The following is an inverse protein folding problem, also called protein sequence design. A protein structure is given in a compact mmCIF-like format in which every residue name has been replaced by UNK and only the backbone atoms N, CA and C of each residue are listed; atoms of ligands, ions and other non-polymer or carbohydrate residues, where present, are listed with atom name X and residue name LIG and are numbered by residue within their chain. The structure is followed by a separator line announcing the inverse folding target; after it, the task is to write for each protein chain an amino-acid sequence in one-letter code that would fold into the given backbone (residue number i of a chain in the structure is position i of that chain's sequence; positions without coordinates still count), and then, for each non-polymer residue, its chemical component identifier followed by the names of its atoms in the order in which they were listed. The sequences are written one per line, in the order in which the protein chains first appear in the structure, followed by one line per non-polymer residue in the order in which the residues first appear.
data_IF_455925725944
#
_entry.id   IF_455925725944
#
_cell.length_a   1.000
_cell.length_b   1.000
_cell.length_c   1.000
_cell.angle_alpha   90.00
_cell.angle_beta   90.00
_cell.angle_gamma   90.00
#
_symmetry.space_group_name_H-M   'P 1'
#
loop_
_entity.id
_entity.type
_entity.pdbx_description
1 polymer ?
#
# COMPACT_ATOMS: atom_id res chain seq x y z
N UNK A 1 26.79 -1.95 13.67
CA UNK A 1 26.88 -1.97 12.40
C UNK A 1 25.50 -3.16 12.26
N UNK A 2 23.85 -2.23 12.27
CA UNK A 2 23.39 -3.66 12.11
C UNK A 2 24.06 -4.06 10.50
N UNK A 3 23.98 -5.30 10.11
CA UNK A 3 24.57 -6.07 9.03
C UNK A 3 23.16 -6.26 8.14
N UNK A 4 23.52 -5.83 7.02
CA UNK A 4 21.78 -5.83 6.13
C UNK A 4 21.26 -7.16 6.89
N UNK A 5 19.72 -6.97 6.81
CA UNK A 5 19.17 -8.36 6.86
C UNK A 5 19.39 -9.61 5.87
N UNK A 6 19.14 -10.52 6.15
CA UNK A 6 19.12 -11.89 5.71
C UNK A 6 18.48 -12.39 5.26
N UNK A 7 18.28 -12.75 3.91
CA UNK A 7 16.69 -13.71 3.36
C UNK A 7 16.93 -14.27 2.42
N UNK A 8 16.83 -15.35 2.82
CA UNK A 8 17.15 -16.59 1.81
C UNK A 8 15.94 -18.12 2.19
N UNK A 9 16.11 -18.65 0.84
CA UNK A 9 14.86 -19.93 1.18
C UNK A 9 15.22 -20.73 2.43
N UNK A 10 15.96 -20.86 2.68
CA UNK A 10 16.33 -21.53 4.09
C UNK A 10 15.88 -20.79 5.42
N UNK A 11 16.32 -19.60 5.28
CA UNK A 11 16.08 -18.92 6.78
C UNK A 11 15.33 -17.66 5.52
N UNK A 12 13.87 -17.29 5.40
CA UNK A 12 13.35 -16.31 5.09
C UNK A 12 13.63 -15.33 6.08
N UNK A 13 13.72 -14.05 5.47
CA UNK A 13 13.44 -13.14 6.58
C UNK A 13 11.94 -13.18 7.12
N UNK A 14 11.95 -13.16 8.44
CA UNK A 14 10.41 -12.83 9.14
C UNK A 14 10.25 -11.33 10.54
N UNK A 15 9.24 -10.78 10.17
CA UNK A 15 9.05 -9.51 10.89
C UNK A 15 9.04 -10.10 12.73
N UNK A 16 9.08 -8.81 13.53
CA UNK A 16 9.30 -9.40 15.09
C UNK A 16 7.79 -9.72 15.25
N UNK A 17 7.05 -10.26 15.52
CA UNK A 17 5.38 -9.91 15.94
C UNK A 17 5.88 -9.67 17.34
N UNK A 18 6.29 -9.53 18.03
CA UNK A 18 6.58 -8.84 19.64
C UNK A 18 6.19 -7.18 19.88
N UNK A 19 6.28 -6.77 17.96
CA UNK A 19 6.43 -5.31 18.07
C UNK A 19 4.79 -4.79 18.23
N UNK A 20 5.16 -4.15 19.21
CA UNK A 20 3.63 -3.53 19.49
C UNK A 20 4.01 -1.94 19.07
N UNK A 21 4.61 -1.57 18.44
CA UNK A 21 5.26 -0.46 17.89
C UNK A 21 4.12 -0.28 16.43
N UNK A 22 3.48 -1.18 16.13
CA UNK A 22 2.82 -1.42 14.63
C UNK A 22 1.36 -2.16 15.19
N UNK A 23 0.68 -1.13 14.02
CA UNK A 23 -0.99 -1.98 14.12
C UNK A 23 -0.89 -3.25 13.38
N UNK A 24 -1.00 -4.12 13.95
CA UNK A 24 -1.18 -5.47 13.30
C UNK A 24 -2.54 -5.36 12.55
N UNK A 25 -2.40 -5.86 11.12
CA UNK A 25 -3.54 -5.96 10.05
C UNK A 25 -3.64 -7.16 9.33
N UNK A 26 -2.53 -8.12 9.37
CA UNK A 26 -2.42 -9.01 8.73
C UNK A 26 -3.77 -9.88 8.39
N UNK A 27 -5.08 -9.66 9.41
CA UNK A 27 -5.97 -10.35 8.87
C UNK A 27 -6.88 -9.58 7.96
N UNK A 28 -6.51 -8.11 7.51
CA UNK A 28 -7.63 -7.69 6.55
C UNK A 28 -7.12 -8.10 5.12
N UNK A 29 -8.05 -8.00 4.33
CA UNK A 29 -7.63 -8.34 3.23
C UNK A 29 -6.86 -7.41 2.37
N UNK A 30 -5.86 -7.45 1.75
CA UNK A 30 -4.87 -6.36 1.41
C UNK A 30 -4.48 -6.68 0.21
N UNK A 31 -4.10 -6.10 -1.02
CA UNK A 31 -3.75 -6.35 -1.90
C UNK A 31 -2.82 -5.45 -2.88
N UNK A 32 -1.75 -5.74 -3.97
CA UNK A 32 -1.19 -4.95 -4.43
C UNK A 32 -2.03 -4.41 -6.13
N UNK A 33 -1.61 -3.74 -6.86
CA UNK A 33 -1.95 -3.74 -8.34
C UNK A 33 -0.07 -3.27 -9.00
N UNK A 34 -0.19 -4.22 -9.76
CA UNK A 34 1.30 -3.07 -10.06
C UNK A 34 1.64 -4.01 -11.46
N UNK A 35 2.19 -3.54 -12.50
CA UNK A 35 2.47 -3.92 -13.97
C UNK A 35 3.58 -5.69 -13.37
N UNK A 36 3.11 -6.51 -14.76
CA UNK A 36 3.68 -7.52 -14.95
C UNK A 36 5.30 -8.13 -14.69
N UNK A 37 5.39 -8.92 -13.76
CA UNK A 37 6.89 -9.00 -13.51
C UNK A 37 7.74 -7.76 -12.31
N UNK A 38 6.70 -6.55 -12.32
CA UNK A 38 7.18 -6.01 -10.85
C UNK A 38 7.97 -6.94 -10.10
N UNK A 39 9.36 -6.25 -9.19
CA UNK A 39 9.98 -6.70 -8.14
C UNK A 39 9.65 -5.99 -7.08
N UNK A 40 9.47 -5.06 -7.21
CA UNK A 40 9.63 -3.46 -6.40
C UNK A 40 7.99 -3.16 -5.74
N UNK A 41 7.62 -4.25 -5.17
CA UNK A 41 6.25 -3.47 -4.81
C UNK A 41 5.77 -2.67 -3.49
N UNK A 42 5.92 -1.60 -3.72
CA UNK A 42 6.28 -0.60 -3.10
C UNK A 42 4.79 0.03 -2.64
N UNK A 43 3.65 -0.28 -2.52
CA UNK A 43 2.11 -0.15 -2.22
C UNK A 43 1.12 -0.89 -2.17
N UNK A 44 0.43 -0.87 -1.42
CA UNK A 44 -0.43 -2.19 -1.35
C UNK A 44 -2.06 -1.33 -0.67
N UNK A 45 -3.08 -1.72 -1.00
CA UNK A 45 -4.69 -1.60 -0.79
C UNK A 45 -5.30 -2.46 0.25
N UNK A 46 -5.95 -1.84 1.48
CA UNK A 46 -6.85 -2.76 2.02
C UNK A 46 -8.54 -1.60 1.97
N UNK A 47 -9.60 -2.58 2.06
CA UNK A 47 -10.87 -1.75 2.34
C UNK A 47 -11.80 -2.97 2.47
N UNK A 48 -12.51 -2.00 4.12
CA UNK A 48 -13.21 -2.66 4.96
C UNK A 48 -14.65 -2.13 4.90
N UNK A 49 -16.00 -3.16 4.30
CA UNK A 49 -16.94 -2.54 4.35
C UNK A 49 -17.35 -2.76 6.48
N UNK A 50 -17.50 -1.38 6.57
CA UNK A 50 -18.60 -1.37 8.81
C UNK A 50 -19.50 -1.38 8.63
N UNK A 51 -20.19 -2.45 8.50
CA UNK A 51 -22.25 -2.77 8.60
C UNK A 51 -22.07 -2.42 10.64
N UNK A 52 -22.98 -1.07 10.99
CA UNK A 52 -23.37 -0.79 12.18
C UNK A 52 -24.23 -2.32 12.94
N UNK A 53 -24.31 -2.49 14.11
CA UNK A 53 -24.66 -3.54 14.31
C UNK A 53 -26.45 -4.06 14.46
N UNK A 54 -27.28 -2.34 13.62
CA UNK A 54 -28.70 -2.61 13.48
C UNK A 54 -28.71 -2.34 11.99
N UNK A 55 -27.67 -2.32 11.27
CA UNK A 55 -27.51 -2.59 9.58
C UNK A 55 -28.12 -1.11 9.19
N UNK A 56 -28.47 -0.26 10.13
CA UNK A 56 -29.13 1.12 9.68
C UNK A 56 -28.04 2.25 8.76
N UNK A 57 -26.61 1.76 9.30
CA UNK A 57 -25.99 2.68 8.40
C UNK A 57 -24.73 1.78 7.70
N UNK A 58 -23.86 2.24 6.55
CA UNK A 58 -23.05 1.46 6.53
C UNK A 58 -21.48 2.20 6.33
N UNK A 59 -20.34 2.21 6.49
CA UNK A 59 -19.36 2.65 6.56
C UNK A 59 -18.01 2.27 5.94
N UNK A 60 -16.82 3.19 5.63
CA UNK A 60 -15.81 2.20 4.98
C UNK A 60 -14.73 2.85 5.82
N UNK A 61 -13.44 1.40 5.41
CA UNK A 61 -12.42 1.43 5.60
C UNK A 61 -10.96 1.11 4.56
N UNK A 62 -10.78 2.54 4.07
CA UNK A 62 -9.53 2.21 3.63
C UNK A 62 -8.71 2.35 3.61
N UNK A 63 -7.50 1.61 3.63
CA UNK A 63 -5.95 1.86 3.68
C UNK A 63 -5.16 2.17 2.64
N UNK A 64 -4.48 2.53 2.45
CA UNK A 64 -3.10 2.60 2.03
C UNK A 64 -1.71 2.24 2.80
N UNK A 65 -1.75 1.48 2.29
CA UNK A 65 -0.04 0.83 2.95
C UNK A 65 1.46 0.91 2.29
N UNK A 66 2.60 1.79 2.19
CA UNK A 66 3.87 1.93 1.49
C UNK A 66 4.78 0.86 2.40
N UNK A 67 5.88 0.29 1.34
CA UNK A 67 7.05 -0.71 2.26
C UNK A 67 7.46 0.12 3.10
N UNK A 68 8.14 0.23 4.05
CA UNK A 68 8.79 0.51 5.57
C UNK A 68 10.06 0.25 5.18
N UNK A 69 10.62 0.79 3.89
CA UNK A 69 12.39 0.70 3.91
C UNK A 69 12.53 1.72 5.24
N UNK A 70 12.55 2.59 5.85
CA UNK A 70 13.26 3.60 7.14
C UNK A 70 12.77 2.19 8.00
N UNK A 71 12.38 1.36 8.74
CA UNK A 71 13.13 0.12 9.32
C UNK A 71 14.29 -0.43 8.91
N UNK A 72 14.97 -0.66 7.64
CA UNK A 72 16.30 -1.30 7.42
C UNK A 72 17.08 0.11 7.62
N UNK A 73 16.50 1.34 6.79
CA UNK A 73 17.73 2.53 6.47
C UNK A 73 17.98 3.30 7.45
N UNK A 74 18.53 3.26 8.39
CA UNK A 74 18.34 4.35 9.59
C UNK A 74 19.06 5.59 9.13
N UNK A 75 18.97 6.88 9.28
CA UNK A 75 19.62 8.02 9.11
C UNK A 75 21.18 7.72 9.59
N UNK A 76 22.18 8.29 8.36
CA UNK A 76 23.70 8.21 8.75
C UNK A 76 24.16 6.77 8.39
N UNK A 77 23.09 6.12 8.10
CA UNK A 77 23.92 4.52 7.51
C UNK A 77 24.33 4.24 6.22
N UNK A 78 25.50 3.92 5.97
CA UNK A 78 25.64 3.60 5.01
C UNK A 78 24.80 3.44 3.61
N UNK A 79 23.97 2.54 3.54
CA UNK A 79 22.52 2.59 2.89
C UNK A 79 22.06 3.87 2.87
N UNK A 80 21.77 4.60 3.92
CA UNK A 80 21.09 6.00 3.79
C UNK A 80 22.11 7.19 2.98
N UNK A 81 23.30 6.95 2.87
CA UNK A 81 24.33 7.95 2.41
C UNK A 81 24.24 7.23 0.65
N UNK A 82 24.17 6.06 0.40
CA UNK A 82 24.45 5.58 -0.87
C UNK A 82 23.20 5.82 -1.69
N UNK A 83 22.01 5.66 -0.52
CA UNK A 83 20.58 5.90 -1.51
C UNK A 83 20.36 7.57 -1.95
N UNK A 84 21.02 8.46 -0.83
CA UNK A 84 20.45 9.85 -0.98
C UNK A 84 21.84 10.42 -1.87
N UNK A 85 22.99 9.25 -2.34
CA UNK A 85 23.91 9.64 -3.66
C UNK A 85 23.01 9.83 -5.22
N UNK A 86 22.62 7.85 -5.06
CA UNK A 86 21.76 7.38 -6.10
C UNK A 86 20.40 8.34 -6.35
N UNK A 87 19.75 8.88 -5.14
CA UNK A 87 18.61 9.68 -5.07
C UNK A 87 17.28 9.07 -5.97
N UNK A 88 17.26 8.10 -6.86
CA UNK A 88 16.43 7.34 -7.43
C UNK A 88 16.63 6.17 -7.98
N UNK A 89 15.83 5.23 -8.23
CA UNK A 89 15.87 3.94 -9.15
C UNK A 89 15.64 3.89 -10.00
N UNK A 90 16.83 4.22 -11.28
CA UNK A 90 16.49 4.36 -12.76
C UNK A 90 16.05 2.80 -13.61
N UNK A 91 15.06 3.28 -14.64
CA UNK A 91 14.63 2.31 -15.17
C UNK A 91 15.20 2.38 -16.31
N UNK A 92 15.77 1.52 -16.92
CA UNK A 92 16.09 1.42 -18.46
C UNK A 92 15.44 0.38 -19.13
N UNK A 93 15.25 -0.15 -20.69
CA UNK A 93 14.38 -0.97 -21.26
C UNK A 93 14.97 -2.17 -21.07
N UNK A 94 16.03 -2.05 -20.46
CA UNK A 94 17.33 -3.83 -20.39
C UNK A 94 17.59 -3.59 -18.74
N UNK A 95 17.25 -2.76 -18.48
CA UNK A 95 18.08 -3.22 -16.70
C UNK A 95 17.30 -1.61 -15.97
N UNK A 96 17.82 -2.40 -14.79
CA UNK A 96 17.54 -1.33 -13.91
C UNK A 96 18.71 -0.91 -12.77
N UNK A 97 18.81 0.32 -11.94
CA UNK A 97 19.58 0.44 -11.46
C UNK A 97 18.78 0.95 -9.83
N UNK A 98 18.56 -0.32 -9.19
CA UNK A 98 17.97 0.49 -7.89
C UNK A 98 18.50 1.02 -6.78
N UNK A 99 17.79 2.45 -6.24
CA UNK A 99 18.46 3.07 -5.14
C UNK A 99 18.82 2.76 -3.92
N UNK A 100 18.35 1.18 -3.59
CA UNK A 100 18.63 0.67 -2.65
C UNK A 100 19.08 -0.83 -2.85
N UNK A 101 19.54 -1.54 -2.10
CA UNK A 101 20.17 -2.77 -2.41
C UNK A 101 18.90 -3.95 -2.88
N UNK A 102 19.07 -4.76 -3.53
CA UNK A 102 18.12 -6.01 -3.69
C UNK A 102 17.47 -6.23 -2.90
N UNK A 103 18.29 -6.86 -2.12
CA UNK A 103 17.35 -7.59 -0.78
C UNK A 103 16.72 -7.00 0.05
N UNK A 104 16.52 -5.44 0.05
CA UNK A 104 15.25 -4.63 0.65
C UNK A 104 14.44 -4.47 -0.48
N UNK A 105 14.60 -3.64 -1.75
CA UNK A 105 13.84 -3.43 -2.78
C UNK A 105 12.97 -4.67 -3.68
N UNK A 106 13.78 -6.21 -3.66
CA UNK A 106 12.71 -7.02 -4.02
C UNK A 106 12.46 -8.34 -3.31
N UNK A 107 12.90 -7.90 -1.96
CA UNK A 107 12.35 -8.93 -1.27
C UNK A 107 11.70 -8.50 0.00
N UNK A 108 12.83 -7.84 1.32
CA UNK A 108 12.27 -7.95 2.63
C UNK A 108 11.42 -6.62 2.46
N UNK A 109 11.48 -5.59 1.93
CA UNK A 109 10.50 -4.22 1.66
C UNK A 109 9.66 -4.50 0.40
N UNK A 110 9.75 -5.14 -0.35
CA UNK A 110 8.65 -5.34 -1.25
C UNK A 110 7.29 -6.15 -0.66
N UNK A 111 5.99 -5.54 -0.66
CA UNK A 111 4.79 -6.14 -0.40
C UNK A 111 4.19 -7.63 -1.14
N UNK A 112 5.27 -8.47 -1.10
CA UNK A 112 4.68 -9.70 -1.91
C UNK A 112 3.55 -10.37 -1.44
N UNK A 113 2.95 -11.00 -1.79
CA UNK A 113 1.73 -11.93 -1.67
C UNK A 113 2.65 -13.20 -0.78
N UNK A 114 1.13 -13.56 0.17
CA UNK A 114 1.48 -14.31 1.40
C UNK A 114 2.63 -13.93 2.04
N UNK A 115 3.35 -12.92 2.11
CA UNK A 115 4.32 -12.77 2.90
C UNK A 115 4.11 -11.56 3.83
N UNK A 116 4.44 -11.38 5.39
CA UNK A 116 4.01 -10.70 6.49
C UNK A 116 5.38 -9.67 5.85
N UNK A 117 4.99 -8.16 6.09
CA UNK A 117 6.25 -7.24 5.57
C UNK A 117 5.39 -6.52 6.50
N UNK A 118 6.62 -5.20 6.99
CA UNK A 118 6.31 -3.92 7.39
C UNK A 118 6.28 -2.92 6.76
N UNK A 119 4.76 -1.82 6.97
CA UNK A 119 4.61 -0.91 6.15
C UNK A 119 4.11 0.44 7.06
N UNK A 120 3.99 1.59 6.15
CA UNK A 120 4.31 2.52 6.88
C UNK A 120 5.64 3.62 7.45
N UNK A 121 6.42 4.59 7.08
CA UNK A 121 7.31 5.08 6.91
C UNK A 121 7.16 6.04 8.39
N UNK A 122 7.99 6.10 9.33
CA UNK A 122 7.87 6.99 10.54
C UNK A 122 8.61 8.40 9.85
N UNK A 123 7.06 9.34 9.91
CA UNK A 123 7.86 10.83 10.13
C UNK A 123 8.14 11.32 11.70
N UNK A 124 9.53 11.46 11.81
CA UNK A 124 10.02 12.38 13.00
C UNK A 124 8.93 14.20 12.92
N UNK A 125 7.98 14.13 13.64
CA UNK A 125 7.95 15.66 13.64
C UNK A 125 9.08 16.30 14.20
N UNK A 126 9.72 16.71 13.23
CA UNK A 126 11.12 17.71 14.02
C UNK A 126 10.23 18.94 14.61
N UNK A 127 9.90 19.11 15.28
CA UNK A 127 9.54 20.28 15.76
C UNK A 127 10.29 21.26 15.77
N UNK A 128 10.92 22.57 14.41
CA UNK A 128 11.01 23.68 14.41
C UNK A 128 10.29 24.18 14.29
N UNK A 129 10.10 25.18 15.71
CA UNK A 129 9.46 26.77 15.81
C UNK A 129 10.59 27.25 15.03
N UNK A 130 10.20 28.14 14.49
CA UNK A 130 10.54 29.51 13.50
C UNK A 130 10.72 28.96 12.36
N UNK A 131 10.12 29.03 10.83
CA UNK A 131 9.75 29.74 9.70
C UNK A 131 8.99 28.97 8.78
N UNK A 132 7.66 30.42 9.34
CA UNK A 132 6.46 29.92 8.37
C UNK A 132 6.78 30.59 7.40
N UNK A 133 7.07 29.94 5.78
CA UNK A 133 6.95 29.98 4.47
C UNK A 133 7.96 28.99 3.61
N UNK A 134 8.99 28.34 4.02
CA UNK A 134 9.60 27.36 3.51
C UNK A 134 9.15 25.75 3.74
N UNK A 135 7.97 25.88 5.23
CA UNK A 135 7.28 24.57 5.08
C UNK A 135 6.55 24.26 4.13
N UNK A 136 6.19 24.74 2.80
CA UNK A 136 5.64 24.18 2.09
C UNK A 136 6.14 23.09 0.95
N UNK A 137 7.29 23.63 1.08
CA UNK A 137 8.44 22.80 0.05
C UNK A 137 8.91 21.35 0.90
N UNK A 138 8.51 21.67 2.08
CA UNK A 138 9.39 20.47 3.34
C UNK A 138 8.30 19.77 3.58
N UNK A 139 6.67 20.03 3.32
CA UNK A 139 5.65 18.68 3.70
C UNK A 139 5.53 18.26 1.94
N UNK A 140 6.70 18.15 0.84
CA UNK A 140 6.36 17.60 0.00
C UNK A 140 7.25 16.45 0.14
N UNK A 141 8.28 15.99 0.83
CA UNK A 141 8.93 15.00 0.77
C UNK A 141 8.51 14.14 1.46
N UNK A 142 7.72 13.98 2.42
CA UNK A 142 7.30 13.19 3.95
C UNK A 142 5.57 12.56 3.52
N UNK A 143 4.90 11.61 2.70
CA UNK A 143 3.93 11.24 2.46
C UNK A 143 4.72 9.60 1.87
N UNK A 144 5.15 8.87 3.20
CA UNK A 144 5.27 7.44 2.66
C UNK A 144 4.53 6.63 4.09
N UNK A 145 3.80 7.57 4.69
CA UNK A 145 3.31 6.42 5.42
C UNK A 145 2.03 5.74 5.36
N UNK A 146 1.49 4.43 6.01
CA UNK A 146 0.12 4.21 5.88
C UNK A 146 -0.71 4.57 7.02
N UNK A 147 -1.74 5.20 5.59
CA UNK A 147 -2.68 6.16 5.99
C UNK A 147 -4.33 4.99 6.20
N UNK A 148 -4.68 5.29 6.90
CA UNK A 148 -6.36 4.96 6.80
C UNK A 148 -7.23 5.73 6.93
N UNK A 149 -8.46 5.63 6.11
CA UNK A 149 -9.83 6.23 6.02
C UNK A 149 -10.62 5.67 6.83
N UNK A 150 -11.40 6.08 7.50
CA UNK A 150 -12.76 5.70 8.05
C UNK A 150 -13.37 7.21 7.13
N UNK A 151 -14.42 6.06 5.97
CA UNK A 151 -15.41 7.34 5.23
C UNK A 151 -16.95 6.80 5.62
N UNK A 152 -17.96 7.76 5.92
CA UNK A 152 -19.60 7.48 5.66
C UNK A 152 -19.85 6.78 4.51
N UNK A 153 -21.02 6.31 4.87
CA UNK A 153 -21.61 6.19 3.04
C UNK A 153 -21.52 7.00 1.70
N UNK A 154 -21.44 7.76 1.74
CA UNK A 154 -21.01 8.86 0.92
C UNK A 154 -19.82 9.31 0.39
N UNK A 155 -18.67 8.30 1.09
CA UNK A 155 -17.50 8.21 0.92
C UNK A 155 -16.84 9.23 1.35
N UNK A 156 -17.16 10.20 2.16
CA UNK A 156 -17.20 11.51 2.60
C UNK A 156 -16.09 10.80 4.25
N UNK A 157 -14.67 11.29 3.99
CA UNK A 157 -13.72 11.13 5.27
C UNK A 157 -14.16 11.41 6.54
N UNK A 158 -14.84 10.50 7.48
CA UNK A 158 -15.01 10.81 8.52
C UNK A 158 -13.71 10.86 9.31
N UNK A 159 -12.50 10.20 9.78
CA UNK A 159 -11.16 10.57 10.33
C UNK A 159 -10.27 9.34 9.89
N UNK A 160 -8.76 9.86 9.85
CA UNK A 160 -7.70 9.82 9.07
C UNK A 160 -7.24 9.24 10.09
N UNK A 161 -6.03 7.64 10.06
CA UNK A 161 -4.88 7.33 11.12
C UNK A 161 -4.13 7.38 10.05
N UNK A 162 -2.51 7.53 10.78
CA UNK A 162 -1.25 7.42 9.89
C UNK A 162 -0.31 6.64 11.05
N UNK A 163 0.61 5.84 10.82
CA UNK A 163 0.96 5.13 11.53
C UNK A 163 2.19 4.25 10.70
N UNK A 164 2.69 2.98 11.29
CA UNK A 164 3.42 1.82 11.37
C UNK A 164 1.87 0.63 11.08
N UNK A 165 2.25 0.07 10.40
CA UNK A 165 1.79 -1.39 10.00
C UNK A 165 2.12 -2.34 9.70
N UNK A 166 1.70 -3.64 10.55
CA UNK A 166 2.22 -4.97 10.27
C UNK A 166 1.31 -5.26 9.31
N UNK A 167 1.41 -6.27 7.58
CA UNK A 167 0.95 -6.19 6.43
C UNK A 167 0.85 -7.48 5.96
N UNK A 168 -0.11 -8.40 5.58
CA UNK A 168 0.40 -9.24 4.58
C UNK A 168 -0.69 -9.57 3.31
N UNK A 169 0.27 -8.90 2.71
CA UNK A 169 -0.73 -9.24 1.11
C UNK A 169 -1.70 -10.46 0.18
N UNK A 170 -2.51 -10.24 0.30
CA UNK A 170 -3.45 -11.68 0.21
C UNK A 170 -2.88 -12.11 -1.90
N UNK A 171 -2.59 -10.78 -2.41
CA UNK A 171 -2.07 -11.06 -4.01
C UNK A 171 -1.99 -10.05 -4.33
N UNK A 172 -1.16 -9.86 -5.36
CA UNK A 172 -0.22 -9.12 -5.95
C UNK A 172 -1.13 -9.00 -7.66
N UNK A 173 -1.78 -8.32 -7.92
CA UNK A 173 -2.69 -7.82 -9.03
C UNK A 173 -2.05 -7.09 -10.15
N UNK A 174 -2.13 -7.68 -11.02
CA UNK A 174 -1.73 -7.01 -12.80
C UNK A 174 -3.00 -5.97 -12.74
N UNK A 175 -2.73 -4.57 -13.91
CA UNK A 175 -3.66 -4.01 -14.30
C UNK A 175 -4.55 -4.50 -14.60
N UNK A 176 -4.08 -5.37 -16.07
CA UNK A 176 -5.23 -6.69 -16.96
C UNK A 176 -6.16 -6.89 -15.64
N UNK A 177 -5.58 -7.63 -14.52
CA UNK A 177 -6.61 -8.71 -13.77
C UNK A 177 -7.38 -7.25 -12.71
N UNK A 178 -7.21 -5.94 -13.04
CA UNK A 178 -7.38 -5.08 -12.13
C UNK A 178 -8.61 -4.36 -13.18
N UNK A 179 -8.07 -4.33 -14.39
CA UNK A 179 -9.18 -3.75 -15.34
C UNK A 179 -10.48 -5.00 -15.74
N UNK A 180 -10.30 -6.21 -16.05
CA UNK A 180 -10.74 -7.12 -15.83
C UNK A 180 -11.91 -7.27 -15.02
N UNK A 181 -12.01 -7.23 -13.58
CA UNK A 181 -12.47 -7.35 -12.47
C UNK A 181 -13.45 -5.67 -12.31
N UNK A 182 -13.02 -4.79 -13.01
CA UNK A 182 -14.18 -3.20 -13.30
C UNK A 182 -14.68 -3.47 -14.57
N UNK A 183 -14.46 -4.17 -15.29
CA UNK A 183 -15.39 -4.75 -16.51
C UNK A 183 -16.08 -5.63 -16.50
N UNK A 184 -16.27 -6.70 -15.62
CA UNK A 184 -16.86 -8.37 -15.78
C UNK A 184 -18.17 -7.72 -14.86
N UNK A 185 -18.53 -7.15 -14.11
CA UNK A 185 -19.95 -7.13 -13.17
C UNK A 185 -20.68 -6.35 -13.11
N UNK A 186 -22.14 -6.22 -13.47
CA UNK A 186 -23.26 -5.69 -14.03
C UNK A 186 -24.44 -5.62 -12.95
N UNK A 187 -24.21 -5.28 -11.59
CA UNK A 187 -24.90 -4.84 -10.37
C UNK A 187 -24.18 -4.25 -9.41
N UNK A 188 -24.45 -3.25 -8.95
CA UNK A 188 -24.20 -2.80 -7.15
C UNK A 188 -25.35 -1.57 -7.27
N UNK A 189 -26.57 -1.69 -5.91
CA UNK A 189 -26.81 -0.79 -5.14
C UNK A 189 -27.50 -1.78 -4.24
N UNK A 190 -27.13 -1.56 -2.86
CA UNK A 190 -27.65 -1.66 -1.21
C UNK A 190 -27.81 -3.28 -1.27
N UNK A 191 -27.60 -4.35 -1.69
CA UNK A 191 -27.45 -5.30 -1.50
C UNK A 191 -26.49 -6.66 -1.96
N UNK A 192 -25.63 -7.08 -0.94
CA UNK A 192 -24.73 -7.79 -0.98
C UNK A 192 -25.27 -9.57 -2.65
N UNK A 193 -24.27 -9.29 -3.49
CA UNK A 193 -23.78 -10.96 -4.23
C UNK A 193 -22.26 -10.75 -4.45
N UNK A 194 -21.10 -10.71 -3.47
CA UNK A 194 -19.87 -11.07 -3.93
C UNK A 194 -19.09 -12.25 -5.01
N UNK A 195 -18.84 -11.69 -6.37
CA UNK A 195 -18.56 -12.84 -7.19
C UNK A 195 -17.32 -13.72 -6.71
N UNK A 196 -16.91 -14.74 -6.95
CA UNK A 196 -15.68 -15.55 -6.82
C UNK A 196 -15.14 -15.25 -8.36
N UNK A 197 -13.96 -14.47 -7.65
CA UNK A 197 -13.42 -14.88 -8.71
C UNK A 197 -11.53 -15.51 -8.60
N UNK A 198 -11.43 -15.83 -9.44
CA UNK A 198 -10.67 -17.03 -9.77
C UNK A 198 -9.37 -16.61 -10.24
N UNK A 199 -8.14 -16.44 -9.51
CA UNK A 199 -6.48 -16.24 -9.58
C UNK A 199 -5.92 -17.31 -9.96
N UNK A 200 -5.60 -17.72 -10.93
CA UNK A 200 -4.93 -19.27 -11.01
C UNK A 200 -5.80 -20.21 -10.84
N UNK A 201 -5.48 -20.77 -9.62
CA UNK A 201 -5.91 -22.31 -8.90
C UNK A 201 -6.83 -21.75 -7.67
N UNK A 202 -7.43 -20.54 -7.46
CA UNK A 202 -7.55 -19.85 -6.01
C UNK A 202 -8.76 -19.47 -6.28
N UNK A 203 -9.99 -19.58 -5.62
CA UNK A 203 -11.09 -18.55 -5.64
C UNK A 203 -11.01 -17.26 -4.28
N UNK A 204 -11.46 -16.34 -4.50
CA UNK A 204 -11.27 -15.20 -3.72
C UNK A 204 -12.84 -14.76 -3.89
N UNK A 205 -13.62 -14.73 -2.44
CA UNK A 205 -14.47 -13.87 -2.20
C UNK A 205 -14.15 -12.24 -2.77
N UNK A 206 -14.53 -11.78 -3.78
CA UNK A 206 -14.60 -10.16 -3.96
C UNK A 206 -16.04 -9.49 -3.61
N UNK A 207 -15.96 -9.12 -1.96
CA UNK A 207 -16.75 -7.87 -2.20
C UNK A 207 -17.03 -6.79 -3.06
N UNK A 208 -18.19 -6.49 -3.40
CA UNK A 208 -18.29 -5.16 -3.67
C UNK A 208 -17.53 -3.81 -4.07
N UNK A 209 -17.13 -3.89 -2.66
CA UNK A 209 -16.12 -2.75 -2.43
C UNK A 209 -14.86 -2.45 -3.64
N UNK A 210 -14.24 -3.85 -3.41
CA UNK A 210 -13.00 -4.24 -4.40
C UNK A 210 -12.89 -2.94 -5.29
N UNK A 211 -13.84 -2.96 -6.34
CA UNK A 211 -14.02 -1.93 -7.33
C UNK A 211 -13.63 -0.75 -6.49
N UNK A 212 -14.53 -0.25 -5.70
CA UNK A 212 -14.14 1.34 -5.36
C UNK A 212 -12.57 1.55 -4.88
N UNK A 213 -12.41 0.76 -4.26
CA UNK A 213 -10.55 0.14 -3.93
C UNK A 213 -9.66 0.70 -5.07
N UNK A 214 -10.02 -0.11 -6.22
CA UNK A 214 -9.11 0.25 -7.43
C UNK A 214 -9.74 1.18 -8.12
N UNK A 215 -10.98 2.13 -7.86
CA UNK A 215 -11.07 3.27 -8.48
C UNK A 215 -10.65 4.34 -7.74
N UNK A 216 -10.42 3.91 -6.75
CA UNK A 216 -9.94 5.17 -5.68
C UNK A 216 -8.37 4.92 -5.44
N UNK A 217 -7.28 4.03 -5.88
CA UNK A 217 -6.45 3.59 -6.60
C UNK A 217 -6.08 4.33 -7.68
N UNK A 218 -7.09 4.34 -8.40
CA UNK A 218 -6.83 5.36 -10.01
C UNK A 218 -7.23 6.78 -9.69
N UNK A 219 -8.66 7.11 -9.00
CA UNK A 219 -8.80 8.37 -8.85
C UNK A 219 -8.04 9.59 -8.49
N UNK A 220 -7.51 8.59 -7.08
CA UNK A 220 -6.32 9.56 -6.16
C UNK A 220 -5.22 10.19 -7.37
N UNK A 221 -5.26 9.70 -8.55
CA UNK A 221 -4.08 10.70 -9.43
C UNK A 221 -4.90 11.29 -10.59
N UNK A 222 -6.18 11.61 -10.53
CA UNK A 222 -6.86 12.71 -11.68
C UNK A 222 -7.67 13.06 -10.67
N UNK A 223 -7.97 14.96 -11.47
CA UNK A 223 -8.39 16.18 -10.92
C UNK A 223 -9.91 15.97 -10.76
N UNK A 224 -11.00 16.62 -10.20
CA UNK A 224 -12.29 16.54 -9.46
C UNK A 224 -12.82 16.78 -10.87
N UNK A 225 -12.96 16.52 -12.00
CA UNK A 225 -13.81 16.94 -13.26
C UNK A 225 -13.37 16.08 -14.47
N UNK A 226 -14.44 14.79 -14.36
CA UNK A 226 -14.74 14.60 -16.24
C UNK A 226 -15.31 13.18 -15.75
N UNK A 227 -16.19 12.81 -16.91
CA UNK A 227 -16.92 11.67 -17.28
C UNK A 227 -15.88 10.10 -16.85
N UNK A 228 -16.59 9.35 -15.99
CA UNK A 228 -15.65 8.41 -15.35
C UNK A 228 -15.84 7.24 -16.96
N UNK A 229 -14.56 7.15 -17.73
CA UNK A 229 -13.88 6.50 -18.27
C UNK A 229 -13.11 5.78 -17.23
N UNK A 230 -13.07 4.63 -17.19
CA UNK A 230 -12.09 3.92 -16.22
C UNK A 230 -11.22 2.96 -16.96
N UNK A 231 -10.13 3.71 -17.50
CA UNK A 231 -9.31 3.18 -18.02
C UNK A 231 -7.64 2.84 -17.43
N UNK A 232 -7.43 1.76 -17.01
CA UNK A 232 -5.89 1.63 -16.33
C UNK A 232 -4.93 1.69 -17.73
N UNK A 233 -3.80 2.69 -16.86
CA UNK A 233 -3.25 2.67 -18.34
C UNK A 233 -1.94 1.92 -17.93
#
# INVERSE_FOLDING_TARGET
MNEMPTDTKSNPWKPDLSDTQRLDIRDKIIFSIDPIGSLDIDDAISFEIIKSPDLSSVKYELGVHIADASYFITPGSASDLEARKRGNTIYLADRRFNMVPEILSENICSLRSGSARYAGIFLEPFIIGFFFIYLFYFILFYFLVSVIWNLDSSYKVLSTWFGRTLIKSVSEMSYESAQYILNTSNVFPSGEIGDEFKLGNQYFFIPGSFKLAIILKNTLLFDSNTNFVYNLR
#
